data_IF_457200866631
#
_entry.id   IF_457200866631
#
_cell.length_a   1.000
_cell.length_b   1.000
_cell.length_c   1.000
_cell.angle_alpha   90.00
_cell.angle_beta   90.00
_cell.angle_gamma   90.00
#
_symmetry.space_group_name_H-M   'P 1'
#
loop_
_entity.id
_entity.type
_entity.pdbx_description
1 polymer ?
#
# COMPACT_ATOMS: atom_id res chain seq x y z
N UNK A 1 -3.32 31.14 -63.99
CA UNK A 1 -2.48 30.11 -63.19
C UNK A 1 -2.01 29.83 -62.23
N UNK A 2 -1.97 31.08 -61.59
CA UNK A 2 -1.26 31.18 -60.38
C UNK A 2 -2.47 31.18 -59.03
N UNK A 3 -3.98 30.71 -59.16
CA UNK A 3 -5.06 30.64 -58.25
C UNK A 3 -5.30 29.32 -58.26
N UNK A 4 -4.99 28.40 -58.84
CA UNK A 4 -5.18 27.24 -59.30
C UNK A 4 -4.04 26.48 -58.40
N UNK A 5 -2.66 26.63 -58.23
CA UNK A 5 -1.98 26.11 -57.41
C UNK A 5 -2.06 26.68 -55.96
N UNK A 6 -2.68 27.50 -55.87
CA UNK A 6 -2.83 28.04 -54.00
C UNK A 6 -3.87 27.71 -53.79
N UNK A 7 -4.84 26.83 -54.94
CA UNK A 7 -6.35 26.13 -54.19
C UNK A 7 -5.25 24.57 -53.85
N UNK A 8 -4.70 24.44 -54.53
CA UNK A 8 -3.97 22.59 -54.37
C UNK A 8 -3.04 22.64 -53.56
N UNK A 9 -2.01 24.20 -53.19
CA UNK A 9 -1.57 24.26 -51.77
C UNK A 9 -2.58 23.76 -50.42
N UNK A 10 -3.29 24.46 -50.03
CA UNK A 10 -4.20 24.69 -49.14
C UNK A 10 -4.92 23.70 -48.43
N UNK A 11 -5.26 22.56 -49.83
CA UNK A 11 -5.81 21.59 -49.22
C UNK A 11 -5.22 20.53 -49.05
N UNK A 12 -3.68 20.30 -48.88
CA UNK A 12 -2.55 19.44 -48.83
C UNK A 12 -2.22 20.18 -47.46
N UNK A 13 -2.27 21.37 -46.92
CA UNK A 13 -2.16 22.03 -45.58
C UNK A 13 -3.38 21.33 -44.89
N UNK A 14 -4.32 21.32 -45.41
CA UNK A 14 -5.88 21.46 -44.51
C UNK A 14 -5.49 19.51 -44.53
N UNK A 15 -5.24 18.91 -44.74
CA UNK A 15 -5.15 17.57 -44.84
C UNK A 15 -4.31 17.13 -44.34
N UNK A 16 -2.93 17.41 -44.19
CA UNK A 16 -1.61 17.27 -42.82
C UNK A 16 -2.07 17.62 -41.57
N UNK A 17 -2.40 18.82 -41.64
CA UNK A 17 -3.24 19.29 -40.09
C UNK A 17 -4.36 18.51 -39.58
N UNK A 18 -5.18 18.00 -40.55
CA UNK A 18 -6.18 16.84 -40.36
C UNK A 18 -5.36 15.91 -39.58
N UNK A 19 -4.66 15.11 -40.26
CA UNK A 19 -3.78 14.15 -39.90
C UNK A 19 -2.88 14.12 -38.51
N UNK A 20 -2.19 15.23 -37.92
CA UNK A 20 -1.63 15.15 -37.13
C UNK A 20 -1.97 16.15 -35.98
N UNK A 21 -3.71 16.47 -36.45
CA UNK A 21 -4.63 16.39 -34.68
C UNK A 21 -5.13 15.15 -34.77
N UNK A 22 -5.09 14.39 -35.42
CA UNK A 22 -5.55 12.68 -35.02
C UNK A 22 -4.92 12.02 -34.35
N UNK A 23 -3.15 11.96 -35.24
CA UNK A 23 -2.24 11.11 -34.39
C UNK A 23 -2.00 12.08 -32.83
N UNK A 24 -2.30 13.64 -32.35
CA UNK A 24 -2.06 14.45 -31.36
C UNK A 24 -3.48 13.58 -30.19
N UNK A 25 -4.01 13.06 -30.64
CA UNK A 25 -5.57 12.76 -30.30
C UNK A 25 -4.97 11.08 -29.85
N UNK A 26 -4.53 10.44 -30.84
CA UNK A 26 -4.47 8.91 -29.84
C UNK A 26 -3.00 9.15 -28.84
N UNK A 27 -2.11 9.70 -29.31
CA UNK A 27 -1.07 10.17 -28.21
C UNK A 27 -1.20 10.76 -27.08
N UNK A 28 -2.44 11.99 -27.02
CA UNK A 28 -2.54 12.13 -25.63
C UNK A 28 -3.58 10.97 -25.32
N UNK A 29 -4.78 10.29 -25.52
CA UNK A 29 -5.16 9.30 -25.10
C UNK A 29 -4.14 8.24 -24.34
N UNK A 30 -3.17 7.74 -25.05
CA UNK A 30 -2.32 6.96 -24.64
C UNK A 30 -1.31 7.42 -23.30
N UNK A 31 -0.87 8.42 -23.32
CA UNK A 31 -0.23 9.16 -22.19
C UNK A 31 -1.29 9.04 -20.80
N UNK A 32 -2.81 9.59 -21.61
CA UNK A 32 -3.84 9.49 -19.91
C UNK A 32 -3.86 8.52 -19.66
N UNK A 33 -3.85 7.09 -20.49
CA UNK A 33 -4.24 5.75 -19.87
C UNK A 33 -2.78 5.17 -18.86
N UNK A 34 -1.79 5.40 -19.54
CA UNK A 34 -0.46 5.52 -18.49
C UNK A 34 -0.87 5.69 -17.73
N UNK A 35 -0.83 7.60 -16.94
CA UNK A 35 -0.88 8.00 -16.05
C UNK A 35 -2.31 7.60 -15.26
N UNK A 36 -3.35 7.06 -15.67
CA UNK A 36 -4.38 6.80 -14.71
C UNK A 36 -3.93 5.27 -14.30
N UNK A 37 -3.38 4.65 -15.20
CA UNK A 37 -2.71 3.37 -14.69
C UNK A 37 -1.75 3.05 -13.71
N UNK A 38 -1.23 4.08 -13.82
CA UNK A 38 -0.27 4.64 -12.56
C UNK A 38 -0.52 5.12 -11.03
N UNK A 39 -1.34 6.19 -11.23
CA UNK A 39 -2.07 6.30 -10.20
C UNK A 39 -3.27 5.65 -9.23
N UNK A 40 -3.86 4.70 -10.22
CA UNK A 40 -4.80 3.90 -9.86
C UNK A 40 -3.78 3.08 -8.38
N UNK A 41 -2.66 2.45 -9.05
CA UNK A 41 -1.51 1.79 -8.27
C UNK A 41 -1.07 2.30 -7.27
N UNK A 42 -0.74 3.08 -7.65
CA UNK A 42 0.00 4.35 -6.40
C UNK A 42 -0.95 4.24 -4.89
N UNK A 43 -2.33 4.85 -5.15
CA UNK A 43 -3.16 4.90 -4.85
C UNK A 43 -3.52 3.61 -3.71
N UNK A 44 -3.18 2.40 -4.73
CA UNK A 44 -3.83 1.25 -4.20
C UNK A 44 -3.15 0.55 -3.01
N UNK A 45 -1.38 0.46 -3.78
CA UNK A 45 -0.51 0.89 -2.66
C UNK A 45 -0.35 1.50 -1.27
N UNK A 46 -0.76 2.87 -1.43
CA UNK A 46 -0.57 3.72 -0.45
C UNK A 46 -1.57 3.36 0.31
N UNK A 47 -2.89 3.21 0.17
CA UNK A 47 -4.35 2.94 0.70
C UNK A 47 -3.86 1.80 1.78
N UNK A 48 -3.64 0.83 0.74
CA UNK A 48 -3.24 -1.13 1.60
C UNK A 48 -2.25 -1.08 2.27
N UNK A 49 -0.64 -0.45 2.37
CA UNK A 49 -0.39 -0.37 3.05
C UNK A 49 -0.77 0.77 4.54
N UNK A 50 -1.02 1.71 4.16
CA UNK A 50 -2.17 2.35 5.73
C UNK A 50 -3.01 1.80 6.65
N UNK A 51 -3.79 0.83 5.81
CA UNK A 51 -5.04 -0.14 6.32
C UNK A 51 -3.98 -1.15 7.04
N UNK A 52 -2.66 -1.80 6.29
CA UNK A 52 -1.90 -2.89 6.98
C UNK A 52 -1.41 -2.07 8.61
N UNK A 53 -0.47 -0.87 8.70
CA UNK A 53 -0.16 -0.55 9.51
C UNK A 53 -1.48 0.13 10.84
N UNK A 54 -2.52 0.58 10.22
CA UNK A 54 -3.80 0.52 10.97
C UNK A 54 -4.29 -0.61 11.62
N UNK A 55 -4.29 -1.70 10.82
CA UNK A 55 -4.75 -2.75 12.01
C UNK A 55 -3.99 -3.42 12.25
N UNK A 56 -2.16 -3.04 11.97
CA UNK A 56 -1.28 -3.71 13.23
C UNK A 56 -1.23 -3.16 14.09
N UNK A 57 -1.53 -1.94 14.38
CA UNK A 57 -1.51 -0.40 15.48
C UNK A 57 -2.99 -1.22 16.24
N UNK A 58 -3.96 -1.46 16.01
CA UNK A 58 -5.39 -1.70 16.52
C UNK A 58 -4.64 -2.93 17.38
N UNK A 59 -4.51 -3.73 16.69
CA UNK A 59 -4.38 -5.61 17.02
C UNK A 59 -3.07 -5.56 18.33
N UNK A 60 -1.97 -4.31 18.52
CA UNK A 60 -1.44 -4.19 19.62
C UNK A 60 -2.16 -3.40 20.33
N UNK A 61 -2.54 -2.50 20.04
CA UNK A 61 -3.31 -2.11 20.97
C UNK A 61 -4.33 -2.55 21.84
N UNK A 62 -5.52 -3.56 21.35
CA UNK A 62 -6.11 -4.27 21.57
C UNK A 62 -5.18 -5.37 22.57
N UNK A 63 -3.58 -6.11 22.54
CA UNK A 63 -3.29 -6.86 23.56
C UNK A 63 -3.32 -5.74 24.34
N UNK A 64 -2.50 -4.82 23.98
CA UNK A 64 -2.48 -3.99 25.30
C UNK A 64 -3.34 -4.17 26.15
N UNK A 65 -4.26 -3.43 25.74
CA UNK A 65 -5.80 -2.94 26.54
C UNK A 65 -6.33 -4.34 27.35
N UNK A 66 -5.97 -5.45 26.32
CA UNK A 66 -6.26 -6.69 27.33
C UNK A 66 -5.47 -7.33 28.31
N UNK A 67 -4.21 -7.09 28.45
CA UNK A 67 -3.38 -7.17 29.93
C UNK A 67 -3.12 -6.20 30.71
N UNK A 68 -3.95 -4.75 30.44
CA UNK A 68 -4.29 -4.15 31.08
C UNK A 68 -2.70 -3.13 31.06
N UNK A 69 -1.93 -3.17 30.06
CA UNK A 69 -0.76 -2.32 29.76
C UNK A 69 -0.92 -0.67 29.26
N UNK A 70 -1.37 -0.32 30.23
CA UNK A 70 -1.54 1.26 30.79
C UNK A 70 -1.51 2.26 29.30
N UNK A 71 -2.50 1.22 28.78
CA UNK A 71 -2.62 2.64 27.22
C UNK A 71 -3.22 3.83 27.53
N UNK A 72 -3.60 4.14 28.43
CA UNK A 72 -3.81 5.22 28.55
C UNK A 72 -3.21 6.75 28.98
N UNK A 73 -1.80 5.68 29.48
CA UNK A 73 -0.71 6.92 29.33
C UNK A 73 -0.36 7.14 28.27
N UNK A 74 -0.13 8.40 27.87
CA UNK A 74 0.36 9.05 26.91
C UNK A 74 1.67 8.13 26.25
N UNK A 75 2.90 8.38 26.69
CA UNK A 75 3.94 7.32 26.47
C UNK A 75 3.75 6.22 25.69
N UNK A 76 2.72 5.52 26.15
CA UNK A 76 2.43 3.98 25.26
C UNK A 76 1.63 4.35 24.29
N UNK A 77 0.54 5.63 24.26
CA UNK A 77 0.14 6.01 23.31
C UNK A 77 1.09 6.29 21.85
N UNK A 78 2.46 7.09 22.51
CA UNK A 78 3.81 7.74 21.62
C UNK A 78 4.03 6.60 20.75
N UNK A 79 4.33 5.25 21.62
CA UNK A 79 5.08 4.10 21.43
C UNK A 79 4.17 3.72 20.21
N UNK A 80 2.99 3.82 20.45
CA UNK A 80 2.39 2.94 19.61
C UNK A 80 2.26 3.89 17.94
N UNK A 81 2.35 5.08 18.38
CA UNK A 81 2.38 6.00 16.49
C UNK A 81 4.11 5.48 16.07
N UNK A 82 4.94 5.57 17.28
CA UNK A 82 6.64 5.46 16.14
C UNK A 82 6.21 3.91 15.89
N UNK A 83 5.67 3.25 16.47
CA UNK A 83 5.64 1.54 15.63
C UNK A 83 4.58 1.78 14.01
N UNK A 84 3.32 2.74 14.27
CA UNK A 84 2.56 3.06 13.39
C UNK A 84 3.11 2.99 12.12
N UNK A 85 4.79 4.18 11.77
CA UNK A 85 4.99 5.26 10.85
C UNK A 85 5.97 3.86 10.08
N UNK A 86 6.83 2.92 10.81
CA UNK A 86 7.51 2.04 10.23
C UNK A 86 6.77 0.84 9.68
N UNK A 87 6.23 0.17 10.15
CA UNK A 87 4.76 -0.63 9.76
C UNK A 87 4.15 -0.05 8.67
N UNK A 88 3.98 0.84 8.56
CA UNK A 88 3.64 1.77 7.41
C UNK A 88 4.10 1.77 6.16
N UNK A 89 5.42 2.07 6.53
CA UNK A 89 6.45 1.85 5.89
C UNK A 89 7.27 0.39 4.66
N UNK A 90 6.86 -0.40 5.79
CA UNK A 90 7.23 -1.81 5.31
C UNK A 90 5.89 -2.15 4.37
N UNK A 91 4.62 -2.41 5.70
CA UNK A 91 3.33 -2.27 4.84
C UNK A 91 3.59 -1.78 3.11
N UNK A 92 3.66 -0.69 3.14
CA UNK A 92 3.36 -0.10 1.86
C UNK A 92 4.70 -0.23 0.66
N UNK A 93 5.75 -1.06 1.00
CA UNK A 93 6.81 -1.36 0.01
C UNK A 93 6.52 -2.50 0.29
N UNK A 94 5.78 -3.67 0.52
CA UNK A 94 5.42 -5.19 0.27
C UNK A 94 3.87 -4.74 -0.27
N UNK A 95 3.42 -4.03 -0.58
CA UNK A 95 2.11 -3.60 -1.10
C UNK A 95 2.51 -3.36 -2.40
N UNK A 96 3.65 -2.20 -2.90
CA UNK A 96 4.18 -1.91 -3.55
C UNK A 96 4.91 -2.71 -4.54
N UNK A 97 5.74 -3.86 -3.84
CA UNK A 97 6.35 -4.83 -4.43
C UNK A 97 5.70 -5.94 -5.10
N UNK A 98 4.36 -6.00 -4.24
CA UNK A 98 3.16 -7.02 -4.72
C UNK A 98 1.97 -6.56 -5.99
N UNK A 99 2.24 -5.02 -6.17
CA UNK A 99 1.44 -4.60 -7.18
C UNK A 99 2.41 -4.20 -8.30
N UNK A 100 3.69 -4.13 -8.43
CA UNK A 100 4.51 -3.85 -9.03
C UNK A 100 5.09 -5.19 -9.81
N UNK A 101 5.39 -6.10 -8.69
CA UNK A 101 6.37 -7.77 -9.73
C UNK A 101 5.01 -8.29 -10.11
N UNK A 102 3.61 -8.57 -9.42
CA UNK A 102 3.00 -9.66 -9.78
C UNK A 102 1.57 -8.94 -10.13
N UNK A 103 1.45 -7.75 -9.91
CA UNK A 103 0.14 -6.94 -10.75
C UNK A 103 0.11 -6.39 -11.95
N UNK A 104 1.50 -6.81 -12.69
CA UNK A 104 2.02 -6.96 -13.97
C UNK A 104 1.39 -8.42 -14.64
N UNK A 105 1.29 -9.53 -13.69
CA UNK A 105 0.86 -10.37 -14.76
C UNK A 105 -0.67 -11.08 -14.37
N UNK A 106 -1.02 -10.71 -12.73
CA UNK A 106 -2.09 -10.93 -12.40
C UNK A 106 -2.27 -10.30 -11.06
N UNK A 107 -3.52 -9.09 -11.14
CA UNK A 107 -3.92 -8.35 -10.55
C UNK A 107 -4.29 -9.15 -9.03
N UNK A 108 -4.94 -10.37 -9.26
CA UNK A 108 -5.49 -11.24 -7.72
C UNK A 108 -3.96 -11.77 -7.32
N UNK A 109 -3.13 -12.05 -7.79
CA UNK A 109 -1.91 -12.67 -7.66
C UNK A 109 -1.04 -11.44 -6.60
N UNK A 110 -1.24 -10.22 -7.22
CA UNK A 110 -0.66 -9.18 -6.60
C UNK A 110 -1.26 -8.80 -5.66
N UNK A 111 -1.93 -9.12 -5.40
CA UNK A 111 -3.32 -8.50 -4.32
C UNK A 111 -3.02 -9.70 -2.80
N UNK A 112 -3.02 -11.04 -3.48
CA UNK A 112 -2.60 -12.37 -2.49
C UNK A 112 -1.64 -12.21 -1.67
N UNK A 113 -0.28 -11.28 -2.76
CA UNK A 113 1.12 -11.29 -1.95
C UNK A 113 0.99 -10.39 -0.88
N UNK A 114 0.69 -9.45 -1.53
CA UNK A 114 0.35 -7.86 -0.74
C UNK A 114 -0.12 -8.36 0.70
N UNK A 115 -1.29 -9.34 0.90
CA UNK A 115 -2.01 -9.57 1.80
C UNK A 115 -1.37 -10.60 2.80
N UNK A 116 -0.10 -11.44 2.34
CA UNK A 116 0.13 -12.52 3.07
C UNK A 116 1.37 -11.63 3.45
N UNK A 117 2.31 -11.10 2.70
CA UNK A 117 3.47 -10.00 3.46
C UNK A 117 3.07 -9.02 4.19
N UNK A 118 2.16 -8.69 4.49
CA UNK A 118 1.04 -7.23 5.08
C UNK A 118 0.88 -8.74 6.40
N UNK A 119 0.45 -9.47 6.54
CA UNK A 119 0.00 -10.78 7.74
C UNK A 119 1.16 -11.03 8.01
N UNK A 120 2.50 -11.19 7.51
CA UNK A 120 3.54 -11.63 7.55
C UNK A 120 4.77 -10.42 8.89
N UNK A 121 4.07 -8.92 8.18
CA UNK A 121 4.41 -7.99 8.88
C UNK A 121 3.85 -7.95 10.13
N UNK A 122 2.57 -8.39 10.49
CA UNK A 122 1.83 -7.79 11.89
C UNK A 122 2.76 -9.15 11.90
N UNK A 123 2.43 -10.17 12.18
CA UNK A 123 2.90 -11.44 12.83
C UNK A 123 4.08 -11.53 13.26
N UNK A 124 5.20 -10.92 12.34
CA UNK A 124 6.58 -10.29 13.17
C UNK A 124 6.64 -9.16 14.23
N UNK A 125 5.91 -8.75 13.93
CA UNK A 125 5.50 -7.75 14.78
C UNK A 125 5.19 -8.20 15.80
N UNK A 126 3.77 -8.93 16.14
CA UNK A 126 3.20 -9.52 17.15
C UNK A 126 4.34 -10.46 18.26
N UNK A 127 5.25 -11.33 17.16
CA UNK A 127 6.21 -11.97 17.63
C UNK A 127 7.36 -11.07 18.19
N UNK A 128 7.65 -10.03 17.79
CA UNK A 128 8.98 -9.02 18.38
C UNK A 128 8.66 -8.96 19.80
N UNK A 129 6.85 -8.64 20.25
CA UNK A 129 6.49 -8.10 21.21
C UNK A 129 6.34 -9.14 22.08
N UNK A 130 6.78 -10.56 22.00
CA UNK A 130 6.31 -12.04 23.03
C UNK A 130 8.08 -11.92 23.73
N UNK A 131 7.62 -11.47 25.03
CA UNK A 131 8.84 -11.69 25.74
C UNK A 131 8.16 -12.88 26.86
N UNK A 132 8.75 -14.17 26.38
CA UNK A 132 8.34 -15.52 27.54
C UNK A 132 8.91 -15.29 28.61
N UNK A 133 10.20 -14.37 28.74
CA UNK A 133 11.24 -14.05 30.02
C UNK A 133 10.13 -13.27 31.25
N UNK A 134 9.54 -12.38 30.40
CA UNK A 134 8.56 -11.51 31.57
C UNK A 134 9.70 -10.38 31.97
N UNK A 135 10.46 -9.65 31.57
CA UNK A 135 11.49 -9.25 32.06
C UNK A 135 11.06 -7.48 31.73
N UNK A 136 11.13 -6.86 33.02
CA UNK A 136 10.47 -5.23 32.61
C UNK A 136 11.09 -4.26 31.44
N UNK A 137 10.38 -3.58 31.07
CA UNK A 137 9.43 -3.07 30.77
C UNK A 137 8.86 -4.40 30.04
N UNK A 138 8.47 -5.25 30.54
CA UNK A 138 7.07 -6.29 29.34
C UNK A 138 5.86 -5.58 29.25
N UNK A 139 5.90 -5.70 27.69
CA UNK A 139 4.02 -5.36 27.33
C UNK A 139 3.48 -6.63 26.87
N UNK A 140 3.56 -7.02 27.94
CA UNK A 140 2.83 -8.86 28.10
C UNK A 140 1.54 -9.01 28.70
N UNK A 141 0.84 -10.20 28.42
CA UNK A 141 -0.03 -10.87 28.86
C UNK A 141 -0.10 -11.96 30.25
N UNK A 142 -0.24 -11.92 31.21
CA UNK A 142 -0.17 -12.96 32.18
C UNK A 142 -0.93 -14.01 32.01
N UNK A 143 -0.41 -15.49 32.15
CA UNK A 143 0.85 -15.94 32.36
C UNK A 143 1.55 -16.08 31.19
N UNK A 144 1.03 -16.47 30.51
CA UNK A 144 1.90 -16.79 28.83
C UNK A 144 2.34 -15.75 27.70
N UNK A 145 2.62 -14.70 27.59
CA UNK A 145 2.58 -13.56 27.49
C UNK A 145 1.61 -13.80 25.90
N UNK A 146 0.62 -13.97 26.16
CA UNK A 146 -0.12 -14.29 24.77
C UNK A 146 -1.95 -13.76 24.96
N UNK A 147 -2.49 -12.57 24.60
CA UNK A 147 -3.61 -12.32 24.60
C UNK A 147 -4.54 -13.38 24.34
N UNK A 148 -5.73 -13.70 24.72
CA UNK A 148 -6.60 -14.69 25.10
C UNK A 148 -7.32 -14.92 23.74
N UNK A 149 -7.29 -13.82 23.19
CA UNK A 149 -8.17 -13.89 21.60
C UNK A 149 -7.04 -14.41 20.49
N UNK A 150 -5.65 -14.26 20.88
CA UNK A 150 -4.72 -14.78 19.65
C UNK A 150 -5.19 -16.42 19.29
N UNK A 151 -5.19 -16.85 18.36
CA UNK A 151 -5.47 -18.31 18.26
C UNK A 151 -4.23 -19.06 18.61
N UNK A 152 -4.27 -20.30 19.10
CA UNK A 152 -3.59 -20.89 19.95
C UNK A 152 -2.95 -21.59 19.06
N UNK A 153 -3.04 -21.89 17.42
CA UNK A 153 -2.50 -22.69 16.53
C UNK A 153 -1.29 -21.88 15.84
N UNK A 154 -1.34 -20.42 16.00
CA UNK A 154 -0.37 -19.41 15.41
C UNK A 154 1.11 -18.86 16.97
N UNK A 155 2.20 -19.32 16.36
CA UNK A 155 3.20 -19.26 17.31
C UNK A 155 3.26 -17.86 17.21
N UNK A 156 3.83 -17.18 18.84
CA UNK A 156 4.19 -16.05 19.12
C UNK A 156 6.14 -16.07 19.24
#
# INVERSE_FOLDING_TARGET
MLYDKYGSDMAEEETHRGVQDAVDREARGQVRTADQGGFVRAVAVVSGGAVTAFAGVLLVGRSWTVCDIGTADLPNLMALMLYAVPLWALATTAWWAGAVVLGRRSISAGLAAALLASACLIWAFMAWQHDPGGDYPAFACPPDNVPPWWPGWLPL
#
